data_IF_207526484080
#
_entry.id   IF_207526484080
#
_cell.length_a   1.000
_cell.length_b   1.000
_cell.length_c   1.000
_cell.angle_alpha   90.00
_cell.angle_beta   90.00
_cell.angle_gamma   90.00
#
_symmetry.space_group_name_H-M   'P 1'
#
loop_
_entity.id
_entity.type
_entity.pdbx_description
1 polymer ?
#
# COMPACT_ATOMS: atom_id res chain seq x y z
N UNK A 1 -1.84 12.67 12.27
CA UNK A 1 -2.97 12.64 12.61
C UNK A 1 -2.41 10.84 12.80
N UNK A 2 -3.54 9.81 13.56
CA UNK A 2 -3.14 8.92 13.88
C UNK A 2 -3.37 7.58 12.64
N UNK A 3 -3.39 7.00 11.72
CA UNK A 3 -3.38 5.86 11.00
C UNK A 3 -3.23 4.15 11.59
N UNK A 4 -4.11 3.95 11.13
CA UNK A 4 -4.82 2.43 11.37
C UNK A 4 -4.48 1.53 9.81
N UNK A 5 -4.13 0.50 10.05
CA UNK A 5 -3.68 -0.53 9.39
C UNK A 5 -4.97 -1.42 9.85
N UNK A 6 -6.09 -1.35 9.03
CA UNK A 6 -7.56 -2.47 9.14
C UNK A 6 -6.98 -3.81 8.16
N UNK A 7 -6.77 -5.34 8.71
CA UNK A 7 -7.33 -6.38 7.95
C UNK A 7 -8.79 -7.26 8.05
N UNK A 8 -9.44 -6.90 7.43
CA UNK A 8 -10.75 -7.24 7.67
C UNK A 8 -10.91 -8.63 7.26
N UNK A 9 -11.89 -9.61 8.07
CA UNK A 9 -12.29 -11.04 7.63
C UNK A 9 -11.91 -11.12 6.13
N UNK A 10 -11.43 -11.99 5.89
CA UNK A 10 -11.25 -12.70 4.24
C UNK A 10 -12.53 -13.80 4.30
N UNK A 11 -13.17 -13.56 2.78
CA UNK A 11 -14.97 -14.21 2.78
C UNK A 11 -14.60 -14.86 1.59
N UNK A 12 -13.64 -14.66 0.49
CA UNK A 12 -13.64 -15.27 -1.22
C UNK A 12 -12.36 -13.83 -1.58
N UNK A 13 -13.05 -14.12 -3.16
CA UNK A 13 -12.46 -13.44 -3.88
C UNK A 13 -13.58 -12.91 -5.08
N UNK A 14 -12.28 -11.62 -6.06
CA UNK A 14 -13.50 -11.24 -7.27
C UNK A 14 -12.53 -11.78 -8.62
N UNK A 15 -13.33 -11.77 -9.19
CA UNK A 15 -12.93 -12.54 -10.68
C UNK A 15 -12.61 -11.34 -11.65
N UNK A 16 -11.41 -10.75 -11.48
CA UNK A 16 -10.91 -9.61 -11.94
C UNK A 16 -10.61 -9.74 -13.57
N UNK A 17 -11.55 -9.22 -14.39
CA UNK A 17 -11.40 -9.39 -15.75
C UNK A 17 -10.75 -7.75 -15.85
N UNK A 18 -9.66 -7.46 -16.77
CA UNK A 18 -9.04 -6.53 -16.96
C UNK A 18 -10.10 -5.49 -17.30
N UNK A 19 -11.06 -5.73 -18.19
CA UNK A 19 -11.68 -4.90 -18.93
C UNK A 19 -13.22 -4.27 -18.39
N UNK A 20 -13.71 -5.21 -17.45
CA UNK A 20 -14.77 -4.84 -16.55
C UNK A 20 -14.45 -3.95 -15.77
N UNK A 21 -15.63 -2.89 -15.57
CA UNK A 21 -16.03 -1.90 -14.66
C UNK A 21 -16.37 -2.35 -13.01
N UNK A 22 -16.11 -2.17 -12.20
CA UNK A 22 -15.52 -2.53 -10.94
C UNK A 22 -17.19 -2.81 -10.34
N UNK A 23 -18.30 -2.16 -10.74
CA UNK A 23 -19.61 -2.71 -10.53
C UNK A 23 -19.82 -3.60 -10.96
N UNK A 24 -19.60 -4.37 -11.74
CA UNK A 24 -19.64 -5.44 -13.15
C UNK A 24 -18.76 -6.69 -12.98
N UNK A 25 -17.84 -6.66 -12.22
CA UNK A 25 -16.89 -7.93 -11.93
C UNK A 25 -17.41 -9.01 -11.00
N UNK A 26 -17.73 -9.90 -11.10
CA UNK A 26 -17.82 -10.98 -10.24
C UNK A 26 -17.36 -11.17 -8.84
N UNK A 27 -18.12 -10.87 -7.61
CA UNK A 27 -17.68 -11.58 -6.49
C UNK A 27 -18.34 -12.48 -6.08
N UNK A 28 -17.40 -13.43 -5.75
CA UNK A 28 -17.39 -14.82 -5.19
C UNK A 28 -16.96 -14.84 -4.24
N UNK A 29 -18.65 -15.34 -3.03
CA UNK A 29 -18.18 -15.47 -1.44
C UNK A 29 -18.36 -17.25 -1.20
N UNK A 30 -17.06 -17.22 -0.25
CA UNK A 30 -17.17 -19.14 -0.02
C UNK A 30 -17.33 -19.35 1.66
N UNK A 31 -17.46 -17.72 2.45
CA UNK A 31 -17.52 -17.83 3.92
C UNK A 31 -18.70 -17.08 3.74
N UNK A 32 -19.98 -17.08 5.01
CA UNK A 32 -20.57 -16.27 5.39
C UNK A 32 -20.09 -15.16 6.63
N UNK A 33 -20.20 -14.21 7.21
CA UNK A 33 -19.87 -13.76 7.76
C UNK A 33 -21.09 -12.89 8.28
N UNK A 34 -20.64 -11.96 10.22
CA UNK A 34 -21.95 -11.67 10.61
C UNK A 34 -21.00 -10.22 10.53
N UNK A 35 -19.76 -9.76 9.94
CA UNK A 35 -18.67 -8.38 9.98
C UNK A 35 -19.84 -7.72 9.28
N UNK A 36 -19.85 -6.23 8.95
CA UNK A 36 -19.97 -4.94 8.96
C UNK A 36 -19.30 -4.67 7.15
N UNK A 37 -17.45 -4.97 7.68
CA UNK A 37 -16.80 -4.99 6.97
C UNK A 37 -15.78 -6.61 6.33
N UNK A 38 -15.33 -6.59 5.29
CA UNK A 38 -14.88 -7.71 5.01
C UNK A 38 -14.29 -7.76 3.40
N UNK A 39 -13.56 -8.31 3.77
CA UNK A 39 -11.97 -8.85 2.39
C UNK A 39 -13.05 -9.66 1.34
N UNK A 40 -12.67 -9.94 0.19
CA UNK A 40 -12.41 -10.34 -0.88
C UNK A 40 -11.12 -10.19 -1.43
N UNK A 41 -10.46 -11.33 -2.11
CA UNK A 41 -8.95 -11.39 -2.91
C UNK A 41 -9.15 -10.39 -3.73
N UNK A 42 -8.00 -9.52 -4.15
CA UNK A 42 -7.92 -8.76 -5.28
C UNK A 42 -8.28 -7.49 -4.70
N UNK A 43 -7.91 -6.96 -3.72
CA UNK A 43 -8.11 -5.80 -2.94
C UNK A 43 -10.15 -5.48 -2.79
N UNK A 44 -10.98 -6.10 -2.76
CA UNK A 44 -12.20 -5.86 -2.67
C UNK A 44 -12.54 -5.66 -1.36
N UNK A 45 -12.80 -4.67 -0.75
CA UNK A 45 -13.25 -4.36 0.79
C UNK A 45 -14.75 -4.22 0.90
N UNK A 46 -15.68 -4.91 1.10
CA UNK A 46 -17.10 -5.01 0.94
C UNK A 46 -18.33 -4.51 2.30
N UNK A 47 -18.70 -3.88 2.47
CA UNK A 47 -19.12 -3.48 3.99
C UNK A 47 -20.75 -2.99 3.47
N UNK A 48 -21.16 -3.25 5.04
CA UNK A 48 -22.65 -3.68 4.46
C UNK A 48 -23.74 -2.16 4.59
N UNK A 49 -24.96 -2.18 4.06
CA UNK A 49 -25.72 -0.90 3.84
C UNK A 49 -25.93 -0.22 5.21
N UNK A 50 -25.34 -1.01 6.56
CA UNK A 50 -25.82 -0.30 7.66
C UNK A 50 -24.14 0.54 8.47
N UNK A 51 -23.21 0.01 7.75
CA UNK A 51 -22.22 0.39 7.97
C UNK A 51 -21.93 1.71 7.03
N UNK A 52 -22.39 1.18 5.83
CA UNK A 52 -22.21 2.75 4.73
C UNK A 52 -23.39 3.60 5.01
N UNK A 53 -24.59 3.51 5.94
CA UNK A 53 -25.40 4.68 6.39
C UNK A 53 -23.99 5.41 7.55
N UNK A 54 -23.83 4.54 8.15
CA UNK A 54 -23.12 5.50 9.23
C UNK A 54 -22.18 6.71 8.79
N UNK A 55 -21.11 5.89 7.97
CA UNK A 55 -20.48 6.23 7.04
C UNK A 55 -20.25 7.79 6.43
N UNK A 56 -21.63 7.98 5.85
CA UNK A 56 -22.51 9.17 5.09
C UNK A 56 -22.56 9.63 5.88
N UNK A 57 -23.51 9.69 7.03
CA UNK A 57 -23.85 10.39 8.06
C UNK A 57 -22.98 10.94 9.17
N UNK A 58 -21.38 10.39 8.78
CA UNK A 58 -20.41 11.17 9.24
C UNK A 58 -19.61 11.95 7.91
N UNK A 59 -20.16 12.07 6.76
CA UNK A 59 -19.59 12.58 5.62
C UNK A 59 -18.38 12.10 5.50
N UNK A 60 -17.94 10.73 5.43
CA UNK A 60 -17.08 10.15 4.54
C UNK A 60 -16.54 10.73 3.42
N UNK A 61 -15.69 10.73 2.62
CA UNK A 61 -15.25 11.64 1.68
C UNK A 61 -13.99 11.04 1.11
N UNK A 62 -13.58 10.73 -0.16
CA UNK A 62 -12.35 10.23 -0.42
C UNK A 62 -12.20 8.28 -0.76
N UNK A 63 -13.61 8.74 -1.28
CA UNK A 63 -13.68 6.68 -1.09
C UNK A 63 -14.76 6.49 -2.40
N UNK A 64 -14.50 5.77 -3.32
CA UNK A 64 -15.88 5.64 -4.71
C UNK A 64 -16.29 4.24 -3.71
N UNK A 65 -17.90 4.42 -4.14
CA UNK A 65 -18.89 3.18 -3.13
C UNK A 65 -20.24 2.51 -4.24
N UNK A 66 -19.92 1.21 -4.58
CA UNK A 66 -20.31 0.91 -5.82
C UNK A 66 -21.20 -0.24 -4.98
N UNK A 67 -22.40 -0.28 -6.04
CA UNK A 67 -22.90 -1.70 -5.60
C UNK A 67 -22.82 -2.88 -6.68
N UNK A 68 -22.37 -3.68 -5.82
CA UNK A 68 -22.02 -5.02 -7.21
C UNK A 68 -23.49 -5.71 -7.67
N UNK A 69 -23.34 -5.47 -9.31
CA UNK A 69 -23.98 -6.19 -9.80
C UNK A 69 -24.42 -7.79 -9.68
N UNK A 70 -22.92 -8.11 -9.88
CA UNK A 70 -23.01 -9.76 -10.10
C UNK A 70 -22.31 -10.33 -8.73
N UNK A 71 -22.74 -10.70 -7.38
CA UNK A 71 -22.54 -11.39 -6.37
C UNK A 71 -22.96 -12.51 -6.43
N UNK A 72 -22.38 -13.67 -6.20
CA UNK A 72 -22.25 -15.36 -6.15
C UNK A 72 -21.90 -16.23 -4.75
N UNK A 73 -22.48 -16.81 -4.57
CA UNK A 73 -21.55 -17.50 -3.58
C UNK A 73 -20.83 -18.96 -4.48
N UNK A 74 -19.69 -19.05 -3.92
CA UNK A 74 -19.11 -20.34 -4.67
C UNK A 74 -19.83 -21.81 -4.72
N UNK A 75 -19.14 -22.22 -5.17
CA UNK A 75 -19.76 -23.40 -5.87
C UNK A 75 -19.85 -24.63 -4.39
N UNK A 76 -19.08 -24.60 -3.56
CA UNK A 76 -18.51 -25.15 -2.34
C UNK A 76 -19.06 -24.72 -1.44
N UNK A 77 -19.82 -23.38 -1.35
CA UNK A 77 -20.75 -22.72 -0.59
C UNK A 77 -22.06 -23.24 -0.45
N UNK A 78 -22.67 -23.37 -2.08
CA UNK A 78 -23.78 -23.41 -1.72
C UNK A 78 -23.94 -25.12 -2.03
N UNK A 79 -23.03 -26.06 -1.92
CA UNK A 79 -23.09 -27.62 -1.51
C UNK A 79 -23.36 -27.58 -0.37
N UNK A 80 -22.83 -26.75 0.63
CA UNK A 80 -22.34 -27.13 1.97
C UNK A 80 -24.25 -26.11 2.53
N UNK A 81 -24.58 -25.19 1.92
CA UNK A 81 -25.18 -24.33 2.32
C UNK A 81 -26.85 -23.62 1.35
N UNK A 82 -26.37 -24.46 0.79
CA UNK A 82 -28.34 -24.21 -0.32
C UNK A 82 -29.08 -23.40 -0.16
N UNK A 83 -29.39 -23.35 1.33
CA UNK A 83 -30.65 -22.19 1.19
C UNK A 83 -30.79 -20.89 2.00
N UNK A 84 -28.94 -20.21 1.58
CA UNK A 84 -28.73 -19.61 2.29
C UNK A 84 -28.28 -18.65 1.15
N UNK A 85 -29.11 -17.25 1.44
CA UNK A 85 -29.23 -16.13 0.87
C UNK A 85 -28.00 -15.14 1.31
N UNK A 86 -27.13 -14.21 -0.34
CA UNK A 86 -26.17 -13.43 -0.18
C UNK A 86 -27.56 -12.20 0.79
N UNK A 87 -26.67 -11.52 1.25
CA UNK A 87 -26.96 -10.42 2.12
C UNK A 87 -26.78 -8.95 0.95
N UNK A 88 -27.10 -7.86 1.37
CA UNK A 88 -26.82 -7.17 0.67
C UNK A 88 -25.34 -6.30 0.98
N UNK A 89 -24.63 -6.29 -0.10
CA UNK A 89 -23.17 -5.66 0.17
C UNK A 89 -22.64 -4.15 -0.73
N UNK A 90 -22.02 -3.31 -0.23
CA UNK A 90 -21.32 -2.52 -1.31
C UNK A 90 -19.77 -2.62 -1.06
N UNK A 91 -19.41 -2.52 -2.14
CA UNK A 91 -17.82 -2.46 -2.55
C UNK A 91 -17.27 -1.12 -2.32
N UNK A 92 -16.53 -0.75 -1.38
CA UNK A 92 -15.91 0.68 -0.93
C UNK A 92 -14.51 -0.13 -1.70
N UNK A 93 -14.13 1.35 -2.66
CA UNK A 93 -13.12 1.49 -3.11
C UNK A 93 -12.30 2.84 -3.09
N UNK A 94 -11.13 2.33 -2.06
CA UNK A 94 -10.44 3.48 -1.11
C UNK A 94 -9.20 3.87 -2.64
N UNK A 95 -8.82 5.24 -2.73
CA UNK A 95 -7.93 5.67 -3.51
C UNK A 95 -6.82 5.22 -2.80
N UNK A 96 -5.84 5.58 -3.87
CA UNK A 96 -3.90 5.68 -2.89
C UNK A 96 -3.92 6.44 -2.20
N UNK A 97 -2.96 6.69 -1.37
CA UNK A 97 -2.77 7.42 -0.43
C UNK A 97 -2.27 8.95 -1.32
N UNK A 98 -2.04 9.75 -0.57
CA UNK A 98 -2.01 11.24 -1.35
C UNK A 98 -1.61 12.52 -0.42
N UNK A 99 0.16 12.90 -0.41
CA UNK A 99 0.41 13.48 0.79
C UNK A 99 -0.88 14.99 0.39
N UNK A 100 -1.09 15.42 -0.31
CA UNK A 100 -1.62 16.44 -0.66
C UNK A 100 -3.27 16.43 0.10
N UNK A 101 -3.50 15.31 -0.11
CA UNK A 101 -5.04 15.04 0.92
C UNK A 101 -5.21 14.55 1.89
N UNK A 102 -6.15 15.30 2.66
CA UNK A 102 -6.84 14.72 4.10
C UNK A 102 -7.59 13.17 4.05
N UNK A 103 -6.90 12.34 3.49
CA UNK A 103 -7.74 11.17 3.10
C UNK A 103 -8.19 10.25 4.46
N UNK A 104 -8.86 9.69 4.73
CA UNK A 104 -9.82 8.98 5.92
C UNK A 104 -9.45 7.75 5.82
N UNK A 105 -9.72 6.95 4.88
CA UNK A 105 -9.63 5.86 4.08
C UNK A 105 -8.92 5.87 2.90
N UNK A 106 -7.89 5.14 2.81
CA UNK A 106 -6.94 4.65 1.76
C UNK A 106 -6.42 3.41 1.52
N UNK A 107 -5.64 3.13 0.34
CA UNK A 107 -4.54 2.26 0.38
C UNK A 107 -3.31 2.76 0.22
N UNK A 108 -2.38 1.96 1.15
CA UNK A 108 -0.71 2.35 1.48
C UNK A 108 -0.06 1.49 -0.44
N UNK A 109 0.71 1.38 -0.30
CA UNK A 109 1.84 1.09 -1.57
C UNK A 109 1.93 -0.62 -2.03
N UNK A 110 1.17 -1.10 -0.85
CA UNK A 110 0.92 -2.82 -0.50
C UNK A 110 -0.09 -3.22 -1.00
N UNK A 111 -1.11 -2.07 -1.61
CA UNK A 111 -3.28 -2.39 -1.01
C UNK A 111 -3.09 -2.40 -0.15
N UNK A 112 -2.57 -2.81 1.60
CA UNK A 112 -3.44 -2.88 2.67
C UNK A 112 -4.56 -1.15 3.10
N UNK A 113 -5.02 -1.60 3.24
CA UNK A 113 -6.31 -0.02 4.03
C UNK A 113 -6.21 0.49 5.12
N UNK A 114 -5.91 0.93 4.81
CA UNK A 114 -5.57 2.46 5.85
C UNK A 114 -6.59 3.45 6.22
N UNK A 115 -6.92 3.07 7.87
CA UNK A 115 -8.03 4.72 8.18
C UNK A 115 -7.42 5.30 9.09
N UNK A 116 -7.70 6.40 9.21
CA UNK A 116 -7.47 7.45 10.70
C UNK A 116 -8.49 6.74 11.85
N UNK A 117 -8.49 7.82 12.87
CA UNK A 117 -8.46 7.45 14.25
C UNK A 117 -10.55 7.82 13.84
N UNK A 118 -10.70 8.37 13.33
CA UNK A 118 -12.07 8.86 13.36
C UNK A 118 -12.92 7.70 12.57
N UNK A 119 -12.31 7.20 11.03
CA UNK A 119 -13.15 5.76 10.80
C UNK A 119 -12.73 4.65 11.50
N UNK A 120 -11.84 4.63 12.44
CA UNK A 120 -11.31 3.43 13.35
C UNK A 120 -12.64 3.65 14.56
N UNK A 121 -12.90 4.54 15.11
CA UNK A 121 -13.75 4.96 16.19
C UNK A 121 -15.76 4.83 15.29
N UNK A 122 -15.96 4.86 14.38
CA UNK A 122 -17.01 4.52 13.47
C UNK A 122 -17.16 3.25 13.32
N UNK A 123 -16.17 2.10 12.75
CA UNK A 123 -15.48 0.74 12.76
C UNK A 123 -15.74 0.43 14.13
N UNK A 124 -15.63 0.46 15.25
CA UNK A 124 -16.04 0.23 16.41
C UNK A 124 -17.23 -0.08 17.05
N UNK A 125 -17.94 0.87 16.65
CA UNK A 125 -19.11 1.26 17.06
C UNK A 125 -20.25 0.23 16.14
N UNK A 126 -19.45 -0.61 15.17
CA UNK A 126 -20.47 -1.67 14.01
C UNK A 126 -19.45 -3.19 14.96
N UNK A 127 -20.21 -4.33 14.01
CA UNK A 127 -19.91 -5.44 14.28
C UNK A 127 -18.52 -5.27 13.67
N UNK A 128 -17.53 -5.26 13.98
CA UNK A 128 -16.18 -5.56 13.34
C UNK A 128 -15.47 -6.40 14.30
N UNK A 129 -15.41 -7.67 14.72
CA UNK A 129 -15.03 -8.24 15.77
C UNK A 129 -14.04 -9.30 15.49
N UNK A 130 -13.60 -9.59 14.01
CA UNK A 130 -12.58 -10.54 13.47
C UNK A 130 -11.68 -9.50 12.47
N UNK A 131 -11.97 -8.66 12.37
CA UNK A 131 -10.54 -7.87 11.70
C UNK A 131 -9.59 -7.18 12.18
N UNK A 132 -8.57 -7.65 12.29
CA UNK A 132 -7.30 -7.05 13.12
C UNK A 132 -6.82 -5.45 12.70
N UNK A 133 -6.70 -4.64 13.47
CA UNK A 133 -6.74 -3.34 13.86
C UNK A 133 -5.37 -2.72 14.42
N UNK A 134 -4.47 -2.49 13.50
CA UNK A 134 -3.07 -2.20 14.25
C UNK A 134 -2.42 -0.87 14.23
N UNK A 135 -2.10 0.26 14.72
CA UNK A 135 -1.60 1.36 14.89
C UNK A 135 -0.59 1.62 13.32
N UNK A 136 -0.56 2.53 12.46
CA UNK A 136 0.17 2.46 10.99
C UNK A 136 0.96 3.75 11.30
N UNK A 137 1.80 3.87 10.91
CA UNK A 137 3.36 4.75 10.57
C UNK A 137 3.38 5.26 8.94
N UNK A 138 2.80 6.32 8.64
CA UNK A 138 2.71 6.78 7.44
C UNK A 138 5.04 6.76 7.15
N UNK A 139 5.25 6.31 6.48
CA UNK A 139 6.74 6.51 6.58
C UNK A 139 6.61 7.61 5.38
N UNK A 140 6.87 8.82 6.18
CA UNK A 140 7.44 10.17 5.33
C UNK A 140 8.68 9.73 4.84
N UNK A 141 8.54 9.44 3.08
CA UNK A 141 9.74 9.23 2.17
C UNK A 141 10.06 10.53 2.29
N UNK A 142 11.35 11.06 2.98
CA UNK A 142 11.87 11.70 2.32
C UNK A 142 12.25 11.24 0.88
N UNK A 143 11.52 12.55 0.04
CA UNK A 143 12.29 12.17 -1.32
C UNK A 143 13.61 12.59 -1.03
N UNK A 144 14.25 12.76 -0.61
CA UNK A 144 16.14 13.10 -1.02
C UNK A 144 16.67 11.52 -1.31
N UNK A 145 16.46 11.05 -2.59
CA UNK A 145 17.69 10.66 -3.59
C UNK A 145 18.07 11.94 -4.19
N UNK A 146 19.46 12.44 -3.94
CA UNK A 146 19.94 13.48 -4.16
C UNK A 146 20.31 12.45 -5.84
N UNK A 147 20.05 13.41 -7.09
CA UNK A 147 20.18 13.05 -8.00
C UNK A 147 21.49 12.84 -8.20
N UNK A 148 21.72 11.21 -8.90
CA UNK A 148 23.05 11.11 -8.85
C UNK A 148 23.79 11.39 -10.13
N UNK A 149 24.91 12.83 -9.43
CA UNK A 149 25.52 13.65 -10.21
C UNK A 149 25.63 12.98 -11.27
N UNK A 150 25.47 12.53 -12.84
CA UNK A 150 26.13 12.35 -13.96
C UNK A 150 27.52 12.07 -13.54
N UNK A 151 27.68 10.81 -13.53
CA UNK A 151 29.57 10.51 -13.73
C UNK A 151 29.96 10.88 -15.13
N UNK A 152 30.77 11.39 -15.07
CA UNK A 152 31.82 11.72 -16.63
C UNK A 152 32.21 10.31 -16.72
N UNK A 153 31.72 10.12 -18.23
CA UNK A 153 31.78 9.07 -18.95
C UNK A 153 32.90 8.46 -19.16
N UNK A 154 33.86 9.57 -19.32
CA UNK A 154 34.89 9.57 -19.27
C UNK A 154 35.86 9.33 -18.11
N UNK A 155 36.28 8.09 -17.85
CA UNK A 155 37.98 7.92 -16.21
C UNK A 155 38.93 9.75 -17.44
N UNK A 156 38.76 10.98 -16.75
CA UNK A 156 40.53 11.46 -16.60
C UNK A 156 41.43 10.55 -16.61
N UNK A 157 42.93 10.49 -17.74
CA UNK A 157 43.58 9.77 -17.21
C UNK A 157 44.29 10.51 -16.12
N UNK A 158 44.65 9.63 -15.25
CA UNK A 158 45.79 10.20 -14.11
C UNK A 158 46.59 11.20 -15.18
N UNK A 159 46.75 12.42 -15.31
CA UNK A 159 48.04 13.40 -15.42
C UNK A 159 48.61 12.98 -14.95
N UNK A 160 49.73 11.90 -15.15
CA UNK A 160 51.13 11.90 -14.50
C UNK A 160 51.75 11.39 -13.15
N UNK A 161 51.28 10.22 -12.72
CA UNK A 161 51.48 9.87 -11.27
C UNK A 161 52.66 10.88 -10.63
N UNK A 162 52.33 11.38 -9.15
CA UNK A 162 52.83 12.08 -8.24
C UNK A 162 53.99 11.20 -7.19
N UNK A 163 53.62 9.88 -7.89
CA UNK A 163 54.42 9.29 -7.27
C UNK A 163 55.95 8.86 -8.02
N UNK A 164 55.71 8.93 -9.06
CA UNK A 164 57.08 8.84 -10.20
C UNK A 164 57.86 10.40 -9.83
N UNK A 165 57.32 11.78 -9.41
CA UNK A 165 58.29 12.75 -9.31
C UNK A 165 58.65 12.78 -7.58
N UNK A 166 57.68 12.10 -6.60
CA UNK A 166 58.35 11.76 -5.55
C UNK A 166 59.96 10.51 -5.52
N UNK A 167 59.62 9.94 -6.48
CA UNK A 167 60.76 8.97 -6.68
C UNK A 167 61.97 9.91 -7.03
N UNK A 168 61.13 10.03 -8.22
CA UNK A 168 62.88 11.05 -8.45
C UNK A 168 63.45 11.94 -7.43
N UNK A 169 62.73 12.61 -6.49
CA UNK A 169 63.03 13.91 -5.64
C UNK A 169 63.85 12.87 -4.54
N UNK A 170 63.44 11.37 -4.66
CA UNK A 170 64.04 10.87 -3.61
C UNK A 170 65.96 10.30 -3.95
N UNK A 171 65.73 10.26 -5.13
CA UNK A 171 67.04 9.66 -5.90
C UNK A 171 67.83 10.70 -5.96
N UNK A 172 67.07 12.20 -6.31
CA UNK A 172 68.17 12.98 -6.12
C UNK A 172 69.24 13.71 -4.95
N UNK A 173 67.93 13.38 -3.82
CA UNK A 173 68.50 13.68 -2.87
C UNK A 173 69.52 12.47 -2.56
N UNK A 174 69.58 11.37 -2.54
CA UNK A 174 70.48 10.42 -2.32
C UNK A 174 71.77 10.55 -2.79
N UNK A 175 72.08 10.83 -4.32
CA UNK A 175 72.47 11.29 -5.09
C UNK A 175 73.29 12.68 -4.50
N UNK A 176 72.78 13.58 -4.33
CA UNK A 176 73.47 14.70 -3.65
C UNK A 176 73.80 14.38 -2.21
N UNK A 177 73.37 13.51 -1.14
CA UNK A 177 74.15 13.06 -0.38
C UNK A 177 75.38 12.36 0.32
N UNK A 178 75.82 11.45 -1.30
CA UNK A 178 76.96 10.89 -1.52
C UNK A 178 77.81 11.75 -2.06
N UNK A 179 77.27 13.25 -2.68
CA UNK A 179 78.60 13.72 -3.21
C UNK A 179 78.99 14.98 -2.95
N UNK A 180 77.88 15.52 -1.86
CA UNK A 180 78.36 15.70 -0.82
C UNK A 180 78.72 16.05 0.79
N UNK A 181 79.00 14.57 1.06
CA UNK A 181 79.26 14.30 2.05
C UNK A 181 81.17 13.87 2.02
#
# INVERSE_FOLDING_TARGET
MKYYLIKPFRIGMVENSLNVKESDQYVIIDLISGEEILYCDDNCFLITPQLLKSLKENNLTGVNIVKPKNMKFSVEHNMQYPNKKLRDWYRLIPFRYDNDKNQEIFLDQNNNLIINERIKEILLSHRVIRASITEYKIDDVEDYEEEIIEQEVFKKEPKKNYKDILIFVIIMFCIMYIFFK
#
